data_IF_289234191795
#
_entry.id   IF_289234191795
#
_cell.length_a   1.000
_cell.length_b   1.000
_cell.length_c   1.000
_cell.angle_alpha   90.00
_cell.angle_beta   90.00
_cell.angle_gamma   90.00
#
_symmetry.space_group_name_H-M   'P 1'
#
loop_
_entity.id
_entity.type
_entity.pdbx_description
1 polymer ?
#
# COMPACT_ATOMS: atom_id res chain seq x y z
N UNK A 1 -4.12 40.45 -6.14
CA UNK A 1 -2.74 40.53 -6.46
C UNK A 1 -2.04 40.41 -7.63
N UNK A 2 -1.19 41.00 -8.43
CA UNK A 2 -1.05 41.02 -9.76
C UNK A 2 0.52 39.92 -9.45
N UNK A 3 1.45 40.21 -8.28
CA UNK A 3 2.43 38.80 -8.09
C UNK A 3 2.43 38.14 -6.82
N UNK A 4 3.11 36.79 -7.04
CA UNK A 4 3.59 36.05 -6.01
C UNK A 4 4.07 36.94 -4.62
N UNK A 5 4.61 38.42 -5.26
CA UNK A 5 5.40 38.60 -4.06
C UNK A 5 4.62 39.86 -3.74
N UNK A 6 3.66 40.53 -4.41
CA UNK A 6 2.29 41.31 -3.75
C UNK A 6 1.83 40.73 -2.76
N UNK A 7 1.68 39.46 -3.43
CA UNK A 7 0.72 38.61 -2.32
C UNK A 7 1.36 38.40 -0.95
N UNK A 8 2.31 37.92 -0.75
CA UNK A 8 3.07 38.04 0.40
C UNK A 8 3.68 39.06 0.90
N UNK A 9 3.69 40.39 0.63
CA UNK A 9 3.98 40.81 1.15
C UNK A 9 2.53 41.88 1.83
N UNK A 10 1.29 42.26 1.16
CA UNK A 10 0.03 42.13 1.74
C UNK A 10 -0.31 41.09 2.57
N UNK A 11 0.11 40.16 2.81
CA UNK A 11 -0.58 38.98 3.33
C UNK A 11 0.34 38.97 4.97
N UNK A 12 1.95 39.30 4.66
CA UNK A 12 2.87 39.74 6.16
C UNK A 12 2.02 40.76 6.67
N UNK A 13 1.49 42.20 6.14
CA UNK A 13 1.07 43.22 6.69
C UNK A 13 0.17 42.98 7.28
N UNK A 14 -1.00 41.94 6.84
CA UNK A 14 -2.42 41.48 7.37
C UNK A 14 -2.38 40.53 8.70
N UNK A 15 -1.05 40.05 8.42
CA UNK A 15 -0.85 38.63 9.80
C UNK A 15 -0.38 39.33 11.21
N UNK A 16 0.36 40.52 10.59
CA UNK A 16 1.11 41.27 11.97
C UNK A 16 -0.12 42.25 11.99
N UNK A 17 -0.89 42.88 11.64
CA UNK A 17 -2.02 43.29 12.22
C UNK A 17 -3.02 42.79 12.52
N UNK A 18 -3.33 41.68 12.46
CA UNK A 18 -3.91 40.76 12.91
C UNK A 18 -3.33 40.16 14.03
N UNK A 19 -2.28 40.13 14.59
CA UNK A 19 -1.66 39.28 15.53
C UNK A 19 -1.67 37.84 15.28
N UNK A 20 -1.20 37.55 14.19
CA UNK A 20 -1.61 36.14 14.01
C UNK A 20 -0.10 35.33 14.03
N UNK A 21 -0.04 34.24 14.31
CA UNK A 21 1.05 33.53 14.02
C UNK A 21 1.49 32.93 12.59
N UNK A 22 0.34 32.97 11.95
CA UNK A 22 0.45 32.00 10.64
C UNK A 22 -1.08 32.89 9.92
N UNK A 23 -0.98 32.74 8.29
CA UNK A 23 -1.75 33.60 7.52
C UNK A 23 -1.49 32.06 6.18
N UNK A 24 -2.79 31.53 6.14
CA UNK A 24 -2.71 30.53 5.39
C UNK A 24 -4.09 31.47 4.07
N UNK A 25 -3.48 31.20 2.72
CA UNK A 25 -4.11 31.87 1.93
C UNK A 25 -4.40 30.76 0.42
N UNK A 26 -5.80 30.70 0.92
CA UNK A 26 -5.90 29.91 -0.80
C UNK A 26 -5.81 30.77 -1.99
N UNK A 27 -5.71 29.87 -3.14
CA UNK A 27 -4.91 30.48 -4.69
C UNK A 27 -5.57 30.23 -5.66
N UNK A 28 -6.72 29.44 -5.64
CA UNK A 28 -7.69 28.88 -6.36
C UNK A 28 -6.49 27.94 -7.10
N UNK A 29 -6.24 28.14 -8.40
CA UNK A 29 -5.62 26.81 -9.67
C UNK A 29 -4.61 27.06 -9.48
N UNK A 30 -3.99 28.18 -8.19
CA UNK A 30 -2.36 28.67 -8.09
C UNK A 30 -2.02 28.36 -7.25
N UNK A 31 -3.05 26.75 -5.99
CA UNK A 31 -2.12 26.71 -4.88
C UNK A 31 -2.49 27.87 -3.97
N UNK A 32 -1.71 27.29 -3.23
CA UNK A 32 -1.66 27.98 -1.55
C UNK A 32 -0.52 28.81 -1.10
N UNK A 33 -0.34 29.83 -0.33
CA UNK A 33 0.40 30.30 0.47
C UNK A 33 0.53 30.43 1.56
N UNK A 34 1.55 30.14 2.72
CA UNK A 34 1.51 29.80 4.25
C UNK A 34 2.36 31.32 4.25
N UNK A 35 2.20 32.02 5.14
CA UNK A 35 3.16 33.21 5.49
C UNK A 35 2.77 32.79 7.41
N UNK A 36 4.16 33.09 7.49
CA UNK A 36 4.39 32.79 8.97
C UNK A 36 5.58 33.83 9.30
N UNK A 37 5.29 34.04 10.80
CA UNK A 37 6.63 34.79 11.77
C UNK A 37 7.74 35.01 11.32
N UNK A 38 8.64 35.94 10.96
CA UNK A 38 10.23 35.40 10.60
C UNK A 38 10.67 34.56 9.81
N UNK A 39 9.90 33.66 8.58
CA UNK A 39 9.99 32.71 7.89
C UNK A 39 9.99 33.61 6.58
N UNK A 40 10.38 32.74 5.61
CA UNK A 40 10.39 32.94 4.12
C UNK A 40 8.67 32.52 3.75
N UNK A 41 7.58 33.27 2.76
CA UNK A 41 6.83 32.80 2.20
C UNK A 41 6.67 31.21 1.88
N UNK A 42 5.78 30.46 1.76
CA UNK A 42 6.01 29.20 1.37
C UNK A 42 4.92 29.26 0.20
N UNK A 43 5.10 29.00 -1.12
CA UNK A 43 4.32 28.79 -1.84
C UNK A 43 4.30 26.98 -2.52
N UNK A 44 2.75 26.66 -2.45
CA UNK A 44 2.65 25.41 -2.91
C UNK A 44 1.76 25.45 -4.00
N UNK A 45 1.82 24.93 -5.19
CA UNK A 45 1.37 24.83 -6.28
C UNK A 45 0.25 23.68 -6.20
N UNK A 46 -1.24 23.74 -6.60
CA UNK A 46 -1.88 22.79 -6.72
C UNK A 46 -2.10 21.35 -7.61
N UNK A 47 -1.94 20.79 -7.39
CA UNK A 47 -1.76 19.30 -8.35
C UNK A 47 -3.40 19.42 -9.21
N UNK A 48 -4.45 19.96 -9.17
CA UNK A 48 -5.62 20.06 -10.09
C UNK A 48 -4.99 20.21 -11.43
N UNK A 49 -5.52 18.89 -12.15
CA UNK A 49 -4.93 19.61 -13.62
C UNK A 49 -6.15 20.31 -14.23
N UNK A 50 -7.64 19.71 -13.91
CA UNK A 50 -8.95 20.27 -14.47
C UNK A 50 -9.87 20.42 -12.85
N UNK A 51 -10.24 21.95 -13.35
CA UNK A 51 -11.41 21.77 -11.83
C UNK A 51 -12.84 21.99 -12.61
N UNK A 52 -13.77 21.38 -11.86
CA UNK A 52 -15.05 21.37 -12.20
C UNK A 52 -15.92 21.88 -11.78
N UNK A 53 -15.73 22.14 -10.09
CA UNK A 53 -16.85 22.76 -9.02
C UNK A 53 -15.78 23.14 -7.82
N UNK A 54 -15.97 24.24 -7.65
CA UNK A 54 -14.82 25.06 -6.43
C UNK A 54 -15.39 24.96 -5.27
N UNK A 55 -16.73 24.24 -4.89
CA UNK A 55 -17.65 24.57 -4.10
C UNK A 55 -17.17 23.80 -2.85
N UNK A 56 -17.05 23.86 -1.83
CA UNK A 56 -16.47 22.95 -0.54
C UNK A 56 -15.17 22.91 -0.44
N UNK A 57 -14.41 23.48 -1.09
CA UNK A 57 -12.81 23.50 -1.05
C UNK A 57 -11.95 23.62 0.09
N UNK A 58 -12.83 25.32 0.67
CA UNK A 58 -12.55 25.64 1.96
C UNK A 58 -12.64 25.00 2.46
N UNK A 59 -13.89 24.32 3.32
CA UNK A 59 -14.01 23.27 4.06
C UNK A 59 -12.78 22.06 4.25
N UNK A 60 -12.66 21.27 3.22
CA UNK A 60 -11.74 20.43 3.45
C UNK A 60 -10.29 20.96 3.47
N UNK A 61 -10.13 22.53 3.28
CA UNK A 61 -8.94 23.00 3.65
C UNK A 61 -8.84 23.35 4.95
N UNK A 62 -9.86 23.42 5.51
CA UNK A 62 -10.02 23.79 7.23
C UNK A 62 -9.95 22.72 8.17
N UNK A 63 -10.66 21.92 7.59
CA UNK A 63 -11.06 20.32 8.17
C UNK A 63 -9.08 19.60 8.14
N UNK A 64 -9.10 19.64 7.03
CA UNK A 64 -7.40 19.08 7.05
C UNK A 64 -6.39 19.80 7.76
N UNK A 65 -6.49 20.84 7.53
CA UNK A 65 -5.89 21.68 8.02
C UNK A 65 -5.69 21.45 9.98
N UNK A 66 -6.95 21.73 10.38
CA UNK A 66 -7.38 21.23 11.65
C UNK A 66 -6.96 19.94 12.07
N UNK A 67 -6.99 18.70 11.33
CA UNK A 67 -6.96 17.57 11.79
C UNK A 67 -5.60 17.45 11.69
N UNK A 68 -4.21 17.74 10.46
CA UNK A 68 -2.86 17.88 10.55
C UNK A 68 -2.70 18.14 11.91
N UNK A 69 -3.04 19.57 12.62
CA UNK A 69 -2.28 19.85 13.52
C UNK A 69 -2.26 19.91 15.11
N UNK A 70 -4.32 18.85 15.13
CA UNK A 70 -4.47 18.38 15.79
C UNK A 70 -3.79 16.63 16.39
N UNK A 71 -3.41 16.40 14.67
CA UNK A 71 -2.37 15.56 15.41
C UNK A 71 -0.89 15.63 15.29
N UNK A 72 -0.33 17.03 15.68
CA UNK A 72 0.78 17.38 15.64
C UNK A 72 1.63 17.65 14.90
N UNK A 73 1.12 17.68 13.76
CA UNK A 73 1.83 18.16 12.28
C UNK A 73 2.01 19.86 12.43
N UNK A 74 3.66 19.95 11.69
CA UNK A 74 3.39 21.85 11.82
C UNK A 74 2.29 22.15 10.30
N UNK A 75 2.57 23.53 10.37
CA UNK A 75 1.66 24.12 9.33
C UNK A 75 2.41 23.58 7.82
N UNK A 76 3.51 23.65 7.50
CA UNK A 76 3.71 23.09 6.00
C UNK A 76 3.12 21.94 5.43
N UNK A 77 3.55 20.51 6.53
CA UNK A 77 2.57 19.68 6.39
C UNK A 77 1.05 19.84 5.85
N UNK A 78 0.80 20.38 7.13
CA UNK A 78 -0.44 20.42 7.15
C UNK A 78 -1.32 21.06 6.00
N UNK A 79 -0.75 22.05 5.14
CA UNK A 79 -1.04 23.10 3.84
C UNK A 79 -0.33 22.35 2.92
N UNK A 80 0.74 20.87 2.49
CA UNK A 80 0.02 20.25 1.83
C UNK A 80 -0.66 19.19 1.55
N UNK A 81 -1.39 18.49 2.70
CA UNK A 81 -2.67 17.19 3.46
C UNK A 81 -3.64 18.90 2.55
N UNK A 82 -3.66 19.46 2.68
CA UNK A 82 -4.99 20.52 3.03
C UNK A 82 -5.08 20.90 1.41
N UNK A 83 -3.56 21.27 0.74
CA UNK A 83 -3.59 21.55 -0.80
C UNK A 83 -4.03 20.05 -1.57
N UNK A 84 -3.50 19.03 -1.17
CA UNK A 84 -3.69 17.66 -1.92
C UNK A 84 -5.41 17.39 -1.94
N UNK A 85 -5.83 17.43 -0.61
CA UNK A 85 -7.20 17.22 -0.32
C UNK A 85 -8.44 17.79 -1.25
N UNK A 86 -7.81 19.34 -1.14
CA UNK A 86 -8.69 20.44 -1.80
C UNK A 86 -8.65 20.17 -3.02
N UNK A 87 -7.60 19.82 -3.56
CA UNK A 87 -7.64 19.51 -5.30
C UNK A 87 -8.15 18.28 -5.80
N UNK A 88 -8.43 17.45 -4.87
CA UNK A 88 -9.46 16.03 -5.19
C UNK A 88 -10.64 16.43 -4.97
N UNK A 89 -11.02 17.09 -4.25
CA UNK A 89 -12.66 17.78 -4.11
C UNK A 89 -13.55 18.55 -5.40
N UNK A 90 -12.44 19.57 -5.76
CA UNK A 90 -12.86 20.68 -7.06
C UNK A 90 -12.59 19.94 -7.96
N UNK A 91 -11.61 18.55 -8.07
CA UNK A 91 -11.94 17.71 -9.46
C UNK A 91 -13.02 16.67 -9.66
N UNK A 92 -14.39 16.75 -8.44
CA UNK A 92 -15.48 16.12 -7.83
C UNK A 92 -16.24 17.05 -8.75
N UNK A 93 -17.62 16.85 -9.19
CA UNK A 93 -19.01 17.54 -9.61
C UNK A 93 -19.53 17.65 -8.13
N UNK A 94 -20.36 18.79 -8.19
CA UNK A 94 -21.48 19.62 -6.57
C UNK A 94 -20.28 19.27 -5.36
N UNK A 95 -20.88 19.30 -4.44
CA UNK A 95 -20.18 19.23 -2.91
C UNK A 95 -19.85 17.69 -2.74
N UNK A 96 -18.48 17.28 -2.87
CA UNK A 96 -17.82 16.09 -3.08
C UNK A 96 -17.15 16.03 -1.76
N UNK A 97 -17.24 14.70 -1.01
CA UNK A 97 -16.26 14.82 0.28
C UNK A 97 -14.94 14.33 -0.07
N UNK A 98 -14.17 14.05 0.67
CA UNK A 98 -12.81 13.31 0.31
C UNK A 98 -12.62 12.18 1.67
N UNK A 99 -12.32 11.40 0.83
CA UNK A 99 -12.09 9.89 1.97
C UNK A 99 -10.75 9.51 2.07
N UNK A 100 -10.28 8.99 2.93
CA UNK A 100 -8.89 8.34 3.38
C UNK A 100 -7.93 7.65 2.38
N UNK A 101 -8.94 6.79 1.45
CA UNK A 101 -8.29 6.43 0.36
C UNK A 101 -7.51 7.31 -1.06
N UNK A 102 -8.65 7.64 -1.10
CA UNK A 102 -8.13 9.53 -2.14
C UNK A 102 -6.89 9.96 -1.74
N UNK A 103 -7.25 10.28 -0.94
CA UNK A 103 -5.85 11.16 0.00
C UNK A 103 -4.72 10.53 -0.09
N UNK A 104 -4.59 9.16 0.69
CA UNK A 104 -4.14 8.16 0.63
C UNK A 104 -2.79 7.50 -1.17
N UNK A 105 -4.08 7.54 -2.08
CA UNK A 105 -3.92 7.34 -3.48
C UNK A 105 -2.78 8.31 -3.99
N UNK A 106 -3.44 9.63 -3.44
CA UNK A 106 -2.43 10.91 -4.19
C UNK A 106 -1.15 10.99 -3.38
N UNK A 107 -1.04 11.03 -2.16
CA UNK A 107 0.08 10.87 -1.82
C UNK A 107 1.63 10.31 -1.95
N UNK A 108 0.59 8.98 -2.58
CA UNK A 108 2.13 7.88 -2.76
C UNK A 108 1.71 7.62 -4.26
N UNK A 109 0.39 8.21 -5.29
CA UNK A 109 0.71 8.36 -6.69
C UNK A 109 0.94 7.04 -7.37
N UNK A 110 0.97 6.55 -8.90
CA UNK A 110 1.17 5.97 -9.26
C UNK A 110 2.31 4.88 -8.84
N UNK A 111 2.99 5.41 -7.85
CA UNK A 111 4.24 4.15 -7.62
C UNK A 111 3.93 3.00 -6.91
N UNK A 112 2.38 3.08 -6.55
CA UNK A 112 1.35 2.00 -5.71
C UNK A 112 1.32 0.78 -7.16
N UNK A 113 2.25 -0.12 -7.37
CA UNK A 113 2.18 -1.10 -8.29
C UNK A 113 0.82 -1.85 -8.26
N UNK A 114 0.07 -1.36 -9.42
CA UNK A 114 -1.32 -2.00 -8.88
C UNK A 114 -1.24 -3.68 -8.98
N UNK A 115 0.05 -3.82 -9.87
CA UNK A 115 0.37 -5.54 -9.65
C UNK A 115 1.95 -5.61 -10.10
N UNK A 116 1.82 -7.03 -9.65
CA UNK A 116 3.81 -7.35 -9.71
C UNK A 116 4.72 -7.82 -8.42
N UNK A 117 5.81 -7.51 -8.70
CA UNK A 117 7.11 -7.40 -8.25
C UNK A 117 6.79 -6.12 -7.17
N UNK A 118 7.30 -6.73 -5.62
CA UNK A 118 7.04 -5.16 -5.22
C UNK A 118 8.27 -5.43 -4.24
N UNK A 119 8.29 -4.79 -3.14
CA UNK A 119 9.31 -4.49 -2.00
C UNK A 119 8.48 -4.66 -0.93
N UNK A 120 9.12 -4.65 0.32
CA UNK A 120 8.33 -4.87 1.64
C UNK A 120 7.60 -3.49 2.08
N UNK A 121 8.35 -2.43 1.90
CA UNK A 121 7.44 -1.36 2.70
C UNK A 121 6.85 -0.52 1.45
N UNK A 122 6.91 -0.63 0.55
CA UNK A 122 5.63 -0.09 -0.51
C UNK A 122 4.65 -1.40 -0.96
N UNK A 123 4.99 -2.79 -0.18
CA UNK A 123 3.43 -3.45 -0.19
C UNK A 123 2.84 -3.14 1.04
N UNK A 124 3.22 -2.70 2.16
CA UNK A 124 2.82 -2.06 3.09
C UNK A 124 1.25 -1.22 2.80
N UNK A 125 2.41 -0.20 2.10
CA UNK A 125 1.39 1.08 1.69
C UNK A 125 0.08 0.54 0.93
N UNK A 126 0.72 -0.70 -0.47
CA UNK A 126 -0.45 -0.98 -1.51
C UNK A 126 -1.09 -1.51 -0.76
N UNK A 127 -1.58 -2.63 0.43
CA UNK A 127 -2.18 -3.25 0.91
C UNK A 127 -3.39 -2.20 1.93
N UNK A 128 -2.82 -1.56 2.57
CA UNK A 128 -3.18 -0.25 3.37
C UNK A 128 -4.21 0.59 2.72
N UNK A 129 -3.83 0.81 0.90
CA UNK A 129 -4.33 1.83 0.55
C UNK A 129 -5.76 0.75 -0.38
N UNK A 130 -5.32 -0.48 -0.99
CA UNK A 130 -6.87 -1.90 -0.59
C UNK A 130 -7.92 -1.85 0.35
N UNK A 131 -7.25 -1.50 1.52
CA UNK A 131 -8.13 -2.08 2.48
C UNK A 131 -8.89 -0.93 2.98
N UNK A 132 -8.15 0.57 2.68
CA UNK A 132 -8.98 1.77 2.64
C UNK A 132 -10.05 1.99 1.49
N UNK A 133 -9.64 1.28 0.08
CA UNK A 133 -10.95 1.06 -0.71
C UNK A 133 -11.87 0.57 -0.34
N UNK A 134 -11.78 -0.42 0.94
CA UNK A 134 -12.93 -1.82 1.14
C UNK A 134 -12.69 -3.15 0.30
N UNK A 135 -11.29 -3.09 -0.59
CA UNK A 135 -11.07 -3.96 -0.73
C UNK A 135 -10.20 -5.35 0.39
N UNK A 136 -10.70 -6.40 -0.09
CA UNK A 136 -10.42 -7.44 0.95
C UNK A 136 -9.07 -7.76 0.54
N UNK A 137 -7.78 -7.97 1.49
CA UNK A 137 -6.32 -8.12 1.31
C UNK A 137 -6.32 -9.80 1.41
N UNK A 138 -5.91 -10.48 0.74
CA UNK A 138 -5.58 -12.28 1.18
C UNK A 138 -4.36 -11.97 1.08
N UNK A 139 -3.25 -12.38 1.93
CA UNK A 139 -2.09 -13.28 1.54
C UNK A 139 -1.76 -14.94 2.44
N UNK A 140 -0.96 -15.35 0.97
CA UNK A 140 -0.57 -16.47 1.44
C UNK A 140 1.46 -16.38 1.15
N UNK A 141 2.32 -17.10 1.84
CA UNK A 141 3.51 -17.68 1.96
C UNK A 141 3.82 -18.94 0.52
N UNK A 142 4.49 -19.01 0.51
CA UNK A 142 5.52 -19.99 0.14
C UNK A 142 6.81 -20.06 -1.07
N UNK A 143 7.50 -21.15 -1.01
CA UNK A 143 8.96 -21.14 -1.51
C UNK A 143 8.91 -21.48 -3.40
N UNK A 144 7.89 -21.93 -3.71
CA UNK A 144 6.98 -21.43 -4.95
C UNK A 144 8.14 -21.99 -6.12
N UNK A 145 9.59 -23.22 -5.66
CA UNK A 145 10.24 -23.47 -6.66
C UNK A 145 9.89 -24.18 -8.14
N UNK A 146 9.31 -24.98 -8.18
CA UNK A 146 8.78 -25.13 -9.48
C UNK A 146 7.14 -25.44 -9.43
N UNK A 147 6.55 -24.46 -9.74
CA UNK A 147 5.02 -24.22 -9.91
C UNK A 147 4.22 -25.40 -10.91
N UNK A 148 3.27 -25.77 -10.16
CA UNK A 148 2.09 -27.09 -11.44
C UNK A 148 1.23 -26.55 -10.75
N UNK A 149 0.09 -27.48 -11.31
CA UNK A 149 -1.41 -27.17 -11.53
C UNK A 149 -1.81 -27.08 -10.30
N UNK A 150 -1.29 -27.68 -8.54
CA UNK A 150 -2.15 -27.69 -7.55
C UNK A 150 -1.45 -26.10 -7.41
N UNK A 151 0.02 -25.53 -7.58
CA UNK A 151 -0.18 -24.39 -6.51
C UNK A 151 -0.84 -23.23 -7.87
N UNK A 152 -1.39 -23.58 -8.96
CA UNK A 152 -2.09 -22.46 -9.50
C UNK A 152 -3.54 -22.57 -9.43
N UNK A 153 -4.23 -23.41 -8.26
CA UNK A 153 -5.11 -24.34 -8.05
C UNK A 153 -5.58 -23.36 -6.91
N UNK A 154 -4.67 -23.51 -6.06
CA UNK A 154 -4.08 -23.25 -4.47
C UNK A 154 -4.52 -21.24 -4.56
N UNK A 155 -3.82 -21.49 -5.16
CA UNK A 155 -3.55 -19.61 -5.15
C UNK A 155 -4.92 -19.00 -5.97
N UNK A 156 -6.21 -19.57 -6.62
CA UNK A 156 -7.09 -19.32 -7.62
C UNK A 156 -8.18 -19.16 -6.45
N UNK A 157 -8.00 -20.80 -5.55
CA UNK A 157 -8.48 -20.86 -4.47
C UNK A 157 -8.69 -19.30 -3.02
N UNK A 158 -7.04 -19.62 -2.64
CA UNK A 158 -6.95 -18.32 -2.26
C UNK A 158 -7.29 -16.70 -2.38
N UNK A 159 -7.51 -16.47 -3.87
CA UNK A 159 -7.75 -15.30 -4.26
C UNK A 159 -9.49 -15.08 -4.30
N UNK A 160 -10.01 -16.56 -4.77
CA UNK A 160 -11.38 -16.06 -4.31
C UNK A 160 -11.71 -15.80 -3.02
N UNK A 161 -11.10 -15.80 -1.93
CA UNK A 161 -11.80 -15.02 -0.46
C UNK A 161 -11.54 -13.49 -0.73
N UNK A 162 -10.56 -12.94 -1.36
CA UNK A 162 -10.72 -11.64 -1.24
C UNK A 162 -10.94 -10.81 -2.56
N UNK A 163 -10.43 -9.29 -2.63
CA UNK A 163 -10.20 -8.78 -4.11
C UNK A 163 -8.70 -8.84 -4.36
N UNK A 164 -7.83 -8.78 -3.64
CA UNK A 164 -6.57 -9.04 -3.82
C UNK A 164 -5.84 -9.75 -3.07
N UNK A 165 -4.72 -10.73 -3.90
CA UNK A 165 -3.84 -11.70 -3.52
C UNK A 165 -2.29 -11.29 -3.19
N UNK A 166 -1.90 -11.21 -1.86
CA UNK A 166 -0.10 -11.31 -1.63
C UNK A 166 0.46 -12.39 -2.08
N UNK A 167 1.17 -12.53 -2.58
CA UNK A 167 2.32 -13.90 -2.23
C UNK A 167 3.48 -13.46 -1.51
N UNK A 168 3.75 -13.91 -0.52
CA UNK A 168 5.43 -13.83 -0.46
C UNK A 168 6.15 -15.09 -0.59
N UNK A 169 7.04 -14.63 -0.82
CA UNK A 169 7.83 -15.73 -1.07
C UNK A 169 9.93 -15.59 -0.50
N UNK A 170 10.03 -16.92 0.08
CA UNK A 170 10.87 -17.06 0.56
C UNK A 170 12.56 -16.81 -0.46
N UNK A 171 13.12 -16.18 -0.10
CA UNK A 171 14.72 -15.51 -0.85
C UNK A 171 15.74 -17.10 -0.52
N UNK A 172 16.42 -16.95 -1.64
CA UNK A 172 17.24 -18.47 -1.93
C UNK A 172 18.10 -18.83 -0.44
N UNK A 173 18.75 -18.06 0.60
CA UNK A 173 19.39 -18.41 1.78
C UNK A 173 18.09 -19.22 2.64
N UNK A 174 17.10 -18.52 2.91
CA UNK A 174 15.79 -19.17 3.43
C UNK A 174 15.56 -20.22 3.37
N UNK A 175 15.43 -20.72 1.81
CA UNK A 175 15.32 -22.01 1.19
C UNK A 175 16.04 -22.64 1.49
N UNK A 176 17.23 -22.46 1.31
CA UNK A 176 18.70 -23.21 1.53
C UNK A 176 18.79 -23.80 2.90
N UNK A 177 18.32 -23.35 3.86
CA UNK A 177 18.13 -23.33 5.32
C UNK A 177 17.14 -24.56 6.10
N UNK A 178 15.90 -24.05 5.32
CA UNK A 178 14.81 -24.95 5.38
C UNK A 178 15.11 -26.26 4.36
N UNK A 179 15.25 -26.38 3.55
CA UNK A 179 15.26 -27.71 2.87
C UNK A 179 16.98 -28.06 2.03
N UNK A 180 17.60 -27.42 2.44
CA UNK A 180 18.96 -27.91 2.76
C UNK A 180 20.12 -27.07 0.61
N UNK A 181 21.10 -27.31 0.82
CA UNK A 181 21.75 -26.13 -0.13
C UNK A 181 21.68 -26.88 -1.63
N UNK A 182 20.82 -27.71 -1.83
CA UNK A 182 20.80 -28.15 -3.27
C UNK A 182 19.19 -27.37 -3.80
N UNK A 183 18.87 -26.33 -2.66
CA UNK A 183 17.35 -25.58 -2.97
C UNK A 183 17.80 -24.16 -2.65
N UNK A 184 16.95 -23.27 -3.03
CA UNK A 184 16.22 -23.68 -4.55
C UNK A 184 16.74 -24.30 -5.79
N UNK A 185 16.21 -24.98 -6.78
CA UNK A 185 16.37 -24.82 -8.04
C UNK A 185 16.27 -23.06 -9.12
N UNK A 186 15.02 -22.84 -8.37
CA UNK A 186 15.41 -21.56 -9.33
C UNK A 186 15.17 -20.36 -8.33
N UNK A 187 16.70 -19.51 -8.82
CA UNK A 187 16.84 -17.96 -8.17
C UNK A 187 15.32 -17.49 -7.71
N UNK A 188 15.18 -16.44 -6.70
CA UNK A 188 14.39 -16.00 -6.31
C UNK A 188 13.35 -14.99 -6.95
N UNK A 189 14.48 -14.24 -7.62
CA UNK A 189 13.81 -13.52 -9.00
C UNK A 189 12.80 -14.07 -9.80
N UNK A 190 13.11 -15.25 -10.75
CA UNK A 190 12.80 -16.39 -11.28
C UNK A 190 11.31 -16.56 -10.89
N UNK A 191 11.30 -17.23 -9.80
CA UNK A 191 9.92 -17.49 -9.02
C UNK A 191 9.10 -16.23 -8.92
N UNK A 192 9.60 -15.05 -8.75
CA UNK A 192 8.72 -14.35 -8.08
C UNK A 192 8.32 -13.95 -9.54
N UNK A 193 9.01 -13.48 -10.81
CA UNK A 193 8.30 -13.29 -11.88
C UNK A 193 7.42 -14.14 -12.12
N UNK A 194 7.29 -15.45 -12.81
CA UNK A 194 5.65 -16.21 -12.66
C UNK A 194 5.33 -16.47 -12.08
N UNK A 195 5.20 -16.08 -10.56
CA UNK A 195 3.92 -15.72 -9.96
C UNK A 195 3.56 -14.62 -9.98
N UNK A 196 4.09 -13.43 -10.48
CA UNK A 196 3.53 -12.27 -11.38
C UNK A 196 2.66 -12.16 -12.08
N UNK A 197 2.85 -13.01 -12.96
CA UNK A 197 2.38 -12.94 -14.38
C UNK A 197 1.41 -14.26 -14.23
N UNK A 198 0.87 -14.47 -12.71
CA UNK A 198 -0.75 -15.39 -13.00
C UNK A 198 -1.36 -14.38 -12.36
N UNK A 199 -2.56 -14.45 -13.38
CA UNK A 199 -3.75 -13.82 -12.88
C UNK A 199 -4.29 -13.36 -11.74
N UNK A 200 -4.12 -14.56 -10.78
CA UNK A 200 -4.61 -14.80 -9.68
C UNK A 200 -4.23 -13.84 -8.36
N UNK A 201 -2.81 -13.18 -8.77
CA UNK A 201 -1.66 -12.93 -8.00
C UNK A 201 -1.28 -11.24 -8.51
N UNK A 202 -1.86 -10.69 -7.48
CA UNK A 202 -1.76 -8.89 -7.24
C UNK A 202 -0.32 -8.13 -7.35
N UNK A 203 0.25 -9.14 -5.93
CA UNK A 203 1.88 -8.70 -5.82
C UNK A 203 2.10 -9.63 -4.71
N UNK A 204 3.68 -9.87 -5.47
CA UNK A 204 4.92 -10.59 -5.21
C UNK A 204 5.63 -10.33 -4.39
N UNK A 205 6.06 -10.55 -2.78
CA UNK A 205 6.96 -9.94 -1.97
C UNK A 205 8.21 -11.02 -1.35
N UNK A 206 9.38 -10.47 -1.65
CA UNK A 206 10.35 -11.11 -1.02
C UNK A 206 10.21 -10.94 0.00
N UNK A 207 10.96 -12.36 1.43
CA UNK A 207 11.19 -12.05 2.59
C UNK A 207 12.52 -13.33 2.97
N UNK A 208 13.32 -12.90 3.98
CA UNK A 208 14.37 -13.26 4.19
C UNK A 208 14.40 -14.53 5.23
N UNK A 209 13.45 -14.06 6.20
CA UNK A 209 13.23 -14.81 7.84
C UNK A 209 12.97 -16.01 7.43
N UNK A 210 13.03 -17.03 8.61
CA UNK A 210 12.81 -18.51 8.30
C UNK A 210 11.46 -19.16 8.49
N UNK A 211 10.66 -17.42 8.88
CA UNK A 211 9.35 -17.20 8.68
C UNK A 211 8.72 -16.30 8.32
N UNK A 212 7.74 -16.05 7.79
CA UNK A 212 6.47 -14.85 7.18
C UNK A 212 6.55 -14.07 8.32
N UNK A 213 6.28 -14.58 9.23
CA UNK A 213 5.72 -13.49 10.54
C UNK A 213 5.94 -12.35 10.49
N UNK A 214 7.42 -11.70 10.55
CA UNK A 214 7.67 -10.67 10.75
C UNK A 214 7.21 -9.51 9.51
N UNK A 215 7.01 -9.98 7.86
CA UNK A 215 6.47 -9.52 7.14
C UNK A 215 4.67 -9.27 7.20
N UNK A 216 4.58 -10.26 8.19
CA UNK A 216 2.48 -10.22 7.96
C UNK A 216 2.36 -9.54 9.18
N UNK A 217 3.23 -9.06 9.91
CA UNK A 217 2.83 -8.22 11.22
C UNK A 217 3.27 -6.93 10.64
N UNK A 218 3.81 -7.00 9.72
CA UNK A 218 3.67 -5.63 9.30
C UNK A 218 2.77 -5.23 7.85
N UNK A 219 2.48 -6.28 7.22
CA UNK A 219 1.26 -5.37 6.08
C UNK A 219 -0.07 -6.18 6.74
N UNK A 220 -0.13 -7.14 8.21
CA UNK A 220 -1.09 -7.49 8.94
C UNK A 220 -2.74 -7.42 7.34
N UNK A 221 -2.88 -7.80 6.58
CA UNK A 221 -3.72 -8.75 5.41
C UNK A 221 -5.15 -9.27 6.02
N UNK A 222 -6.38 -8.96 5.44
CA UNK A 222 -7.69 -9.31 6.42
C UNK A 222 -7.64 -10.87 5.91
N UNK A 223 -7.06 -11.62 5.25
CA UNK A 223 -6.85 -12.85 5.34
C UNK A 223 -5.90 -13.13 5.23
N UNK A 224 -5.03 -14.24 6.14
CA UNK A 224 -3.92 -15.25 6.07
C UNK A 224 -4.28 -16.50 5.54
N UNK A 225 -4.06 -16.90 4.55
CA UNK A 225 -4.02 -18.21 4.04
C UNK A 225 -3.28 -19.34 3.78
N UNK A 226 -3.49 -20.42 3.97
CA UNK A 226 -2.12 -21.50 3.76
C UNK A 226 -3.11 -22.84 3.65
N UNK A 227 -1.97 -23.09 2.58
CA UNK A 227 -1.82 -24.72 2.19
C UNK A 227 -1.95 -25.88 3.31
N UNK A 228 -2.99 -26.85 3.28
CA UNK A 228 -2.29 -28.28 3.77
C UNK A 228 -2.49 -28.53 5.53
N UNK A 229 -2.56 -29.49 5.99
CA UNK A 229 -2.34 -29.93 7.29
C UNK A 229 -2.39 -29.27 8.51
N UNK A 230 -1.86 -27.66 8.16
CA UNK A 230 -1.90 -26.75 9.36
C UNK A 230 -2.95 -26.61 9.91
N UNK A 231 -2.18 -26.53 11.58
CA UNK A 231 -4.03 -25.65 12.43
C UNK A 231 -3.62 -24.64 11.87
N UNK A 232 -4.98 -23.46 12.13
CA UNK A 232 -5.05 -21.85 12.19
C UNK A 232 -4.01 -21.26 13.06
N UNK A 233 -4.02 -22.14 14.14
CA UNK A 233 -3.28 -21.58 15.48
C UNK A 233 -1.37 -21.91 15.14
N UNK A 234 -1.18 -22.75 14.05
CA UNK A 234 0.28 -22.89 14.48
C UNK A 234 0.95 -22.04 13.00
N UNK A 235 0.04 -21.12 12.29
CA UNK A 235 0.08 -20.42 11.31
C UNK A 235 1.21 -19.19 11.90
N UNK A 236 2.84 -18.74 11.07
CA UNK A 236 3.33 -18.15 11.39
C UNK A 236 2.49 -16.54 11.31
N UNK A 237 2.51 -15.76 11.82
CA UNK A 237 1.85 -14.29 11.58
C UNK A 237 0.53 -14.54 11.87
N UNK A 238 0.09 -15.65 12.24
CA UNK A 238 -2.17 -16.21 12.18
C UNK A 238 -2.33 -15.00 13.78
N UNK A 239 -1.57 -14.86 14.49
CA UNK A 239 -2.09 -14.26 15.86
C UNK A 239 -1.99 -13.17 15.72
N UNK A 240 -1.09 -12.44 15.28
CA UNK A 240 -0.94 -10.54 14.70
C UNK A 240 -2.45 -10.59 13.79
N UNK A 241 -2.45 -11.36 12.67
CA UNK A 241 -3.61 -11.08 11.93
C UNK A 241 -4.67 -11.07 12.47
N UNK A 242 -5.24 -12.24 13.52
CA UNK A 242 -6.77 -12.00 14.05
C UNK A 242 -6.73 -11.02 15.35
N UNK A 243 -5.59 -10.54 15.74
CA UNK A 243 -5.44 -9.53 16.98
C UNK A 243 -5.88 -8.24 15.93
N UNK A 244 -5.35 -7.94 14.86
CA UNK A 244 -5.76 -6.54 14.04
C UNK A 244 -7.73 -6.79 13.26
N UNK A 245 -8.28 -8.31 13.57
CA UNK A 245 -9.93 -8.28 13.41
C UNK A 245 -9.54 -9.32 11.75
N UNK A 246 -8.84 -9.63 11.58
CA UNK A 246 -8.43 -10.21 10.09
C UNK A 246 -8.63 -12.09 10.50
N UNK A 247 -8.75 -12.65 9.45
CA UNK A 247 -9.62 -13.92 9.63
C UNK A 247 -7.61 -15.09 9.23
N UNK A 248 -7.73 -16.20 9.90
CA UNK A 248 -6.67 -17.54 9.16
C UNK A 248 -6.99 -18.50 9.04
N UNK A 249 -7.28 -18.64 7.27
CA UNK A 249 -8.33 -19.74 6.63
C UNK A 249 -6.45 -21.07 6.51
N UNK A 250 -7.10 -21.96 6.30
CA UNK A 250 -6.54 -23.37 5.70
C UNK A 250 -7.35 -23.97 4.86
N UNK A 251 -6.30 -24.02 3.70
CA UNK A 251 -7.25 -24.34 2.36
C UNK A 251 -6.78 -26.17 2.18
N UNK A 252 -7.70 -26.79 1.80
CA UNK A 252 -7.52 -28.08 1.22
C UNK A 252 -6.46 -27.93 0.01
N UNK A 253 -5.58 -29.07 0.11
CA UNK A 253 -4.68 -29.25 -1.10
C UNK A 253 -5.78 -30.17 -2.02
N UNK A 254 -5.64 -29.95 -3.50
CA UNK A 254 -6.04 -31.18 -4.05
C UNK A 254 -5.16 -32.20 -4.27
N UNK A 255 -5.20 -33.42 -4.20
CA UNK A 255 -4.54 -34.47 -4.61
C UNK A 255 -3.48 -34.27 -5.59
N UNK A 256 -1.63 -34.89 -5.24
CA UNK A 256 -1.38 -35.62 -6.30
C UNK A 256 -0.47 -34.88 -7.16
N UNK A 257 0.05 -33.85 -7.12
CA UNK A 257 0.97 -33.40 -7.61
C UNK A 257 2.04 -32.70 -6.59
N UNK A 258 3.16 -32.62 -5.98
CA UNK A 258 3.74 -32.24 -5.18
C UNK A 258 4.98 -32.13 -6.35
N UNK A 259 5.96 -31.29 -5.86
CA UNK A 259 7.26 -30.88 -6.37
C UNK A 259 7.99 -31.85 -6.60
N UNK A 260 8.09 -32.19 -5.02
CA UNK A 260 9.31 -33.93 -4.86
C UNK A 260 8.73 -34.74 -5.45
N UNK A 261 7.15 -35.06 -5.91
CA UNK A 261 7.27 -36.07 -6.62
C UNK A 261 7.43 -36.28 -7.85
N UNK A 262 7.39 -34.84 -8.92
CA UNK A 262 7.62 -34.41 -10.28
C UNK A 262 9.42 -34.70 -10.14
N UNK A 263 9.88 -34.16 -9.33
CA UNK A 263 11.43 -34.34 -9.41
C UNK A 263 11.84 -35.41 -9.61
N UNK A 264 11.20 -36.13 -8.57
CA UNK A 264 11.56 -38.34 -8.07
C UNK A 264 11.22 -38.52 -9.82
N UNK A 265 9.93 -38.79 -10.84
CA UNK A 265 10.00 -38.98 -11.73
C UNK A 265 10.84 -38.63 -12.93
N UNK A 266 11.39 -37.50 -12.84
CA UNK A 266 12.64 -36.90 -13.78
C UNK A 266 13.74 -38.03 -13.78
N UNK A 267 14.34 -37.86 -12.30
CA UNK A 267 15.55 -38.91 -11.86
C UNK A 267 15.19 -40.35 -11.92
N UNK A 268 14.23 -40.93 -12.12
CA UNK A 268 14.21 -42.34 -12.35
C UNK A 268 13.86 -42.79 -13.43
N UNK A 269 13.84 -41.59 -14.47
CA UNK A 269 13.73 -41.97 -15.88
C UNK A 269 15.39 -41.99 -16.62
N UNK A 270 16.22 -41.31 -16.15
CA UNK A 270 17.31 -40.72 -16.33
C UNK A 270 18.78 -42.32 -16.03
N UNK A 271 17.62 -43.35 -15.43
CA UNK A 271 18.16 -44.50 -14.50
C UNK A 271 17.90 -45.60 -15.18
#
# INVERSE_FOLDING_TARGET
CATDAILAERGEALRAELELEALLITRSEKGMTLIREGQAPLHLPTRAQEVFDVTGAGDTVIGLMGLALAANHALPEAMMLANLGAGLVVAKPGTATLSIAELYTALHGDKLAEFGVIEPAPLVDAVRAAQLRGERVVMTNGCFDILHAGHVAYLEQAKRLGDRLVVAVNDDASIGRLKGPKRPINPLNRRMQVLAGLGAVDWVVPFSDDTPAALIEQVLPDILVKGGDYRPEDIAGGCAVIANGGEVKVLGFEDGVSTTAMISSILDRES
#
